data_IF_261384920043
#
_entry.id   IF_261384920043
#
_cell.length_a   1.000
_cell.length_b   1.000
_cell.length_c   1.000
_cell.angle_alpha   90.00
_cell.angle_beta   90.00
_cell.angle_gamma   90.00
#
_symmetry.space_group_name_H-M   'P 1'
#
loop_
_entity.id
_entity.type
_entity.pdbx_description
1 polymer ?
#
# COMPACT_ATOMS: atom_id res chain seq x y z
N UNK A 1 -15.18 19.97 19.34
CA UNK A 1 -15.13 19.22 18.04
C UNK A 1 -13.41 19.71 17.90
N UNK A 2 -12.95 20.36 17.69
CA UNK A 2 -11.58 21.21 16.68
C UNK A 2 -10.09 19.89 17.69
N UNK A 3 -10.41 20.15 19.21
CA UNK A 3 -9.47 19.33 20.05
C UNK A 3 -9.76 17.72 19.53
N UNK A 4 -11.19 16.92 19.12
CA UNK A 4 -11.29 15.27 18.99
C UNK A 4 -10.62 15.45 17.35
N UNK A 5 -10.56 16.31 16.32
CA UNK A 5 -10.13 16.30 15.24
C UNK A 5 -8.83 16.28 15.53
N UNK A 6 -8.23 16.89 16.26
CA UNK A 6 -6.54 16.95 16.38
C UNK A 6 -5.89 15.40 16.65
N UNK A 7 -7.03 14.56 18.27
CA UNK A 7 -6.79 13.37 18.26
C UNK A 7 -6.85 12.51 17.03
N UNK A 8 -6.99 12.50 15.98
CA UNK A 8 -6.97 11.79 14.84
C UNK A 8 -6.23 12.36 13.74
N UNK A 9 -4.89 13.27 13.85
CA UNK A 9 -4.37 14.00 13.28
C UNK A 9 -4.73 13.67 11.41
N UNK A 10 -5.61 14.12 11.25
CA UNK A 10 -6.33 14.20 10.00
C UNK A 10 -5.59 14.41 8.49
N UNK A 11 -4.54 15.01 8.68
CA UNK A 11 -3.42 15.10 7.65
C UNK A 11 -2.43 13.72 7.30
N UNK A 12 -2.08 12.92 8.53
CA UNK A 12 -1.47 12.17 8.24
C UNK A 12 -2.51 10.80 8.24
N UNK A 13 -3.82 10.72 8.17
CA UNK A 13 -4.51 9.73 8.02
C UNK A 13 -5.58 9.76 6.61
N UNK A 14 -5.11 11.26 5.96
CA UNK A 14 -5.19 11.32 4.67
C UNK A 14 -4.59 10.77 3.42
N UNK A 15 -3.14 10.90 4.19
CA UNK A 15 -1.56 9.99 3.61
C UNK A 15 -2.14 8.41 3.90
N UNK A 16 -2.49 7.95 4.60
CA UNK A 16 -2.65 6.86 5.53
C UNK A 16 -3.52 5.86 4.45
N UNK A 17 -5.13 6.91 3.76
CA UNK A 17 -5.88 6.45 3.63
C UNK A 17 -5.86 6.08 1.87
N UNK A 18 -4.73 7.26 1.39
CA UNK A 18 -4.33 7.27 -0.19
C UNK A 18 -3.29 6.35 -0.20
N UNK A 19 -2.83 5.58 0.38
CA UNK A 19 -1.58 4.43 0.71
C UNK A 19 -2.21 3.47 0.76
N UNK A 20 -3.51 3.23 1.12
CA UNK A 20 -4.77 2.12 0.79
C UNK A 20 -5.33 1.81 -0.55
N UNK A 21 -5.95 3.26 -0.91
CA UNK A 21 -6.77 3.37 -2.10
C UNK A 21 -5.44 2.95 -3.52
N UNK A 22 -4.19 3.81 -3.07
CA UNK A 22 -3.47 3.31 -4.39
C UNK A 22 -3.00 1.65 -4.79
N UNK A 23 -2.78 0.34 -4.06
CA UNK A 23 -2.86 -1.13 -4.41
C UNK A 23 -3.99 -1.14 -4.99
N UNK A 24 -5.17 -0.50 -4.42
CA UNK A 24 -6.75 -0.82 -5.04
C UNK A 24 -7.11 -0.73 -6.48
N UNK A 25 -6.75 0.89 -6.73
CA UNK A 25 -6.79 1.36 -7.98
C UNK A 25 -5.47 0.54 -8.94
N UNK A 26 -4.45 0.12 -8.62
CA UNK A 26 -3.48 -0.21 -9.24
C UNK A 26 -3.57 -2.37 -9.39
N UNK A 27 -4.42 -2.41 -9.41
CA UNK A 27 -5.30 -3.95 -9.17
C UNK A 27 -5.17 -3.91 -10.34
N UNK A 28 -4.71 -5.52 -11.07
CA UNK A 28 -4.87 -5.86 -12.34
C UNK A 28 -6.57 -6.74 -12.03
N UNK A 29 -7.40 -5.94 -12.67
CA UNK A 29 -8.61 -6.44 -13.19
C UNK A 29 -8.55 -7.30 -14.30
N UNK A 30 -9.59 -8.86 -13.87
CA UNK A 30 -9.35 -9.40 -14.53
C UNK A 30 -10.90 -8.78 -15.96
N UNK A 31 -10.42 -9.29 -17.03
CA UNK A 31 -10.91 -9.10 -18.39
C UNK A 31 -12.32 -9.14 -18.12
N UNK A 32 -12.78 -10.08 -17.55
CA UNK A 32 -14.28 -10.87 -17.08
C UNK A 32 -15.35 -9.75 -16.25
N UNK A 33 -14.41 -8.86 -15.44
CA UNK A 33 -15.15 -7.95 -14.80
C UNK A 33 -14.75 -6.58 -14.99
N UNK A 34 -14.07 -6.72 -16.52
CA UNK A 34 -14.39 -5.09 -17.18
C UNK A 34 -15.21 -5.11 -18.06
N UNK A 35 -16.03 -4.35 -17.82
CA UNK A 35 -17.55 -3.81 -18.73
C UNK A 35 -17.06 -3.27 -20.59
N UNK A 36 -17.35 -3.87 -21.82
CA UNK A 36 -17.09 -3.46 -22.77
C UNK A 36 -17.61 -2.35 -23.20
N UNK A 37 -18.19 -1.70 -22.03
CA UNK A 37 -18.51 0.05 -22.27
C UNK A 37 -18.57 1.60 -21.85
N UNK A 38 -17.17 0.84 -20.30
CA UNK A 38 -16.99 2.41 -19.51
C UNK A 38 -15.73 1.79 -19.17
N UNK A 39 -14.85 3.00 -19.42
CA UNK A 39 -13.44 2.97 -19.52
C UNK A 39 -12.87 3.25 -17.61
N UNK A 40 -13.56 3.34 -16.56
CA UNK A 40 -13.27 2.60 -15.85
C UNK A 40 -13.02 1.71 -15.15
N UNK A 41 -12.05 1.42 -14.27
CA UNK A 41 -11.86 -0.37 -13.95
C UNK A 41 -13.19 -0.69 -12.88
N UNK A 42 -13.50 -1.75 -12.86
CA UNK A 42 -14.80 -2.23 -12.73
C UNK A 42 -14.75 -2.14 -10.77
N UNK A 43 -14.39 -1.58 -10.16
CA UNK A 43 -14.11 -1.90 -8.85
C UNK A 43 -15.36 -1.07 -8.11
N UNK A 44 -15.80 -1.53 -7.18
CA UNK A 44 -17.23 -1.08 -6.72
C UNK A 44 -16.60 0.65 -5.98
N UNK A 45 -17.28 1.69 -6.05
CA UNK A 45 -16.66 2.40 -5.67
C UNK A 45 -17.59 2.74 -3.72
N UNK A 46 -18.51 1.41 -3.53
CA UNK A 46 -19.12 1.48 -2.56
C UNK A 46 -17.98 0.57 -1.40
N UNK A 47 -17.34 0.02 -2.06
CA UNK A 47 -16.14 -0.67 -1.42
C UNK A 47 -14.86 -0.01 -0.87
N UNK A 48 -14.67 1.07 -2.13
CA UNK A 48 -13.47 1.95 -1.80
C UNK A 48 -14.31 3.06 -0.53
N UNK A 49 -14.98 3.41 -0.83
CA UNK A 49 -16.27 4.12 0.13
C UNK A 49 -15.75 3.31 1.40
N UNK A 50 -15.91 2.15 1.94
CA UNK A 50 -16.06 1.74 3.43
C UNK A 50 -14.31 1.07 3.36
N UNK A 51 -13.22 1.18 2.62
CA UNK A 51 -12.25 0.88 2.66
C UNK A 51 -11.26 2.38 3.03
N UNK A 52 -12.28 3.30 2.22
CA UNK A 52 -11.29 4.87 2.91
C UNK A 52 -11.63 5.01 4.34
N UNK A 53 -13.34 5.01 4.58
CA UNK A 53 -13.72 5.58 5.96
C UNK A 53 -13.26 4.53 7.01
N UNK A 54 -13.52 3.37 7.00
CA UNK A 54 -13.05 2.36 7.93
C UNK A 54 -11.20 2.42 8.11
N UNK A 55 -10.90 2.69 7.43
CA UNK A 55 -9.11 2.58 7.40
C UNK A 55 -8.93 4.17 8.16
N UNK A 56 -9.48 5.26 7.71
CA UNK A 56 -9.63 6.46 8.14
C UNK A 56 -9.71 6.27 10.16
N UNK A 57 -10.53 5.60 10.57
CA UNK A 57 -11.61 5.69 11.35
C UNK A 57 -10.44 4.33 12.23
N UNK A 58 -9.67 3.53 11.93
CA UNK A 58 -8.83 2.78 12.35
C UNK A 58 -7.48 3.55 12.64
N UNK A 59 -7.45 4.36 12.00
CA UNK A 59 -5.90 5.47 11.86
C UNK A 59 -6.45 6.91 12.99
N UNK A 60 -7.43 6.85 12.92
CA UNK A 60 -8.24 7.86 13.73
C UNK A 60 -7.86 7.22 15.46
N UNK A 61 -8.06 6.06 16.03
CA UNK A 61 -8.23 5.04 17.05
C UNK A 61 -6.66 4.93 17.06
N UNK A 62 -5.52 4.39 16.32
CA UNK A 62 -4.21 4.31 16.56
C UNK A 62 -3.57 5.60 17.07
N UNK A 63 -3.94 6.46 16.44
CA UNK A 63 -3.36 7.78 16.83
C UNK A 63 -3.87 8.12 18.38
N UNK A 64 -4.95 8.22 18.30
CA UNK A 64 -5.63 8.54 19.76
C UNK A 64 -5.17 7.60 21.10
N UNK A 65 -4.99 6.27 20.92
CA UNK A 65 -4.26 5.85 21.08
C UNK A 65 -2.62 5.82 21.85
N UNK A 66 -1.78 6.34 20.78
CA UNK A 66 -0.67 6.46 20.91
C UNK A 66 -0.37 8.29 21.67
N UNK A 67 -1.52 8.61 20.94
CA UNK A 67 -1.21 10.37 22.13
C UNK A 67 -2.07 9.59 23.86
N UNK A 68 -2.10 8.94 23.52
CA UNK A 68 -2.78 8.01 25.42
C UNK A 68 -1.51 7.64 26.07
N UNK A 69 -0.84 7.19 25.21
CA UNK A 69 0.50 5.83 25.72
C UNK A 69 1.83 7.26 25.99
N UNK A 70 1.66 8.44 24.99
CA UNK A 70 2.69 9.43 25.45
C UNK A 70 2.86 10.55 25.65
N UNK A 71 1.96 10.57 26.71
CA UNK A 71 1.93 11.93 27.37
C UNK A 71 3.52 12.73 28.13
N UNK A 72 4.22 12.15 29.04
CA UNK A 72 5.04 12.69 29.51
C UNK A 72 6.54 13.15 28.53
N UNK A 73 6.67 11.64 27.30
CA UNK A 73 7.62 11.90 26.53
C UNK A 73 7.62 12.99 25.52
N UNK A 74 5.69 13.21 25.03
CA UNK A 74 5.08 14.30 24.26
C UNK A 74 5.80 15.30 24.85
N UNK A 75 5.44 15.71 25.69
CA UNK A 75 5.68 16.76 26.63
C UNK A 75 6.93 17.62 26.61
N UNK A 76 8.28 16.77 26.23
CA UNK A 76 9.58 16.89 25.90
C UNK A 76 9.76 17.59 24.90
N UNK A 77 8.69 17.13 23.89
CA UNK A 77 9.67 17.53 22.27
C UNK A 77 8.75 18.41 21.61
N UNK A 78 9.43 19.39 20.98
CA UNK A 78 9.23 20.38 20.43
C UNK A 78 7.96 20.46 19.69
N UNK A 79 7.90 19.56 18.72
CA UNK A 79 6.96 19.06 18.01
C UNK A 79 5.29 18.69 18.73
N UNK A 80 5.41 18.00 19.69
CA UNK A 80 4.55 17.50 20.30
C UNK A 80 3.70 17.84 21.28
N UNK A 81 4.71 18.74 22.33
CA UNK A 81 4.25 19.86 23.68
C UNK A 81 2.59 20.25 23.64
N UNK A 82 2.13 20.45 22.35
CA UNK A 82 1.44 21.18 21.97
C UNK A 82 -0.07 19.82 21.76
N UNK A 83 0.20 18.94 22.03
CA UNK A 83 -0.54 17.89 21.44
C UNK A 83 -1.65 17.89 22.29
N UNK A 84 -3.30 17.67 22.27
CA UNK A 84 -4.43 18.03 23.07
C UNK A 84 -3.81 17.06 24.44
N UNK A 85 -3.92 16.03 24.70
CA UNK A 85 -4.17 15.26 26.00
C UNK A 85 -2.70 15.73 26.77
N UNK A 86 -1.57 16.28 26.03
CA UNK A 86 -0.42 16.99 26.92
C UNK A 86 -0.77 18.46 27.22
N UNK A 87 -1.75 19.07 26.64
CA UNK A 87 -1.95 20.39 27.01
C UNK A 87 -3.39 19.81 28.26
N UNK A 88 -3.98 18.57 28.36
CA UNK A 88 -5.15 18.81 29.06
C UNK A 88 -6.16 19.08 28.47
N UNK A 89 -6.49 19.77 26.98
CA UNK A 89 -7.57 19.78 26.54
C UNK A 89 -8.34 18.97 26.06
N UNK A 90 -8.13 17.52 26.44
CA UNK A 90 -9.35 16.32 26.40
C UNK A 90 -8.93 15.60 27.40
N UNK A 91 -9.50 15.08 27.94
CA UNK A 91 -9.42 14.34 29.20
C UNK A 91 -9.45 12.73 28.56
N UNK A 92 -8.57 11.82 29.50
CA UNK A 92 -8.14 10.80 28.85
C UNK A 92 -8.67 9.34 28.78
N UNK A 93 -9.85 9.75 29.50
CA UNK A 93 -11.08 9.20 29.93
C UNK A 93 -12.05 9.02 28.51
N UNK A 94 -12.24 10.65 27.80
CA UNK A 94 -13.15 11.10 26.41
C UNK A 94 -12.20 10.54 25.37
N UNK A 95 -10.54 10.37 25.30
CA UNK A 95 -9.80 10.24 24.46
C UNK A 95 -9.68 8.20 24.46
N UNK A 96 -9.55 7.86 25.43
CA UNK A 96 -9.36 6.36 25.34
C UNK A 96 -11.64 5.82 24.20
N UNK A 97 -12.17 6.97 25.17
CA UNK A 97 -13.83 6.23 24.57
C UNK A 97 -14.15 6.45 22.58
N UNK A 98 -13.07 7.59 22.68
CA UNK A 98 -12.93 7.97 21.07
C UNK A 98 -12.17 6.86 20.54
N UNK A 99 -11.15 6.54 20.95
CA UNK A 99 -10.47 5.96 20.45
C UNK A 99 -11.29 4.13 20.18
N UNK A 100 -11.49 4.00 21.14
CA UNK A 100 -12.42 2.46 21.22
C UNK A 100 -13.62 2.41 19.79
N UNK A 101 -14.23 3.94 19.97
CA UNK A 101 -15.54 4.01 18.96
C UNK A 101 -15.21 4.03 17.44
N UNK A 102 -14.20 4.84 17.57
CA UNK A 102 -13.42 4.78 16.32
C UNK A 102 -13.13 3.54 15.68
N UNK A 103 -12.63 3.36 16.70
CA UNK A 103 -11.46 1.49 16.60
C UNK A 103 -12.47 0.36 15.85
N UNK A 104 -14.00 0.29 16.54
CA UNK A 104 -14.88 -0.70 16.57
C UNK A 104 -15.80 -0.37 15.75
N UNK A 105 -16.26 1.18 15.53
CA UNK A 105 -16.33 1.73 13.97
C UNK A 105 -15.80 1.39 12.54
N UNK A 106 -14.86 1.46 12.68
CA UNK A 106 -13.82 1.29 11.73
C UNK A 106 -13.59 0.05 11.16
N UNK A 107 -13.43 -1.15 12.17
CA UNK A 107 -13.21 -2.46 12.08
C UNK A 107 -14.39 -3.31 11.67
N UNK A 108 -15.81 -2.63 11.89
CA UNK A 108 -17.14 -2.98 11.50
C UNK A 108 -17.63 -2.75 10.60
N UNK A 109 -17.27 -0.92 10.04
CA UNK A 109 -16.98 -1.02 8.33
C UNK A 109 -16.23 -1.49 7.39
N UNK A 110 -15.07 -1.93 7.80
CA UNK A 110 -14.00 -2.48 6.73
C UNK A 110 -14.72 -4.15 6.67
N UNK A 111 -15.45 -4.54 8.24
CA UNK A 111 -15.97 -6.30 8.09
C UNK A 111 -17.23 -5.98 7.28
N UNK A 112 -17.91 -5.12 7.16
CA UNK A 112 -19.58 -4.99 6.62
C UNK A 112 -19.06 -4.74 5.33
N UNK A 113 -18.60 -3.75 4.77
CA UNK A 113 -18.47 -3.18 3.83
C UNK A 113 -16.99 -3.07 2.84
N UNK A 114 -16.17 -4.16 3.01
CA UNK A 114 -14.92 -4.79 2.20
C UNK A 114 -14.86 -6.44 2.26
N UNK A 115 -14.18 -6.69 3.62
CA UNK A 115 -14.43 -8.21 3.71
C UNK A 115 -13.47 -8.26 4.99
N UNK A 116 -13.52 -10.14 5.50
CA UNK A 116 -13.34 -10.28 6.98
C UNK A 116 -11.22 -9.83 7.62
N UNK A 117 -11.17 -10.28 5.90
CA UNK A 117 -9.35 -10.06 5.94
C UNK A 117 -9.06 -8.41 6.23
N UNK A 118 -9.48 -7.83 5.23
CA UNK A 118 -9.07 -5.88 5.27
C UNK A 118 -9.80 -5.90 6.80
N UNK A 119 -10.52 -6.22 7.50
CA UNK A 119 -11.21 -5.63 8.61
C UNK A 119 -10.06 -6.39 10.11
N UNK A 120 -10.10 -7.78 9.78
CA UNK A 120 -8.41 -8.01 10.98
C UNK A 120 -7.44 -7.63 10.43
N UNK A 121 -6.84 -6.90 8.84
CA UNK A 121 -5.56 -6.35 9.19
C UNK A 121 -6.31 -4.70 9.63
N UNK A 122 -6.93 -4.67 9.90
CA UNK A 122 -7.20 -2.94 10.18
C UNK A 122 -7.32 -3.47 11.52
N UNK A 123 -7.43 -4.38 12.28
CA UNK A 123 -7.49 -3.99 13.40
C UNK A 123 -5.87 -4.65 14.22
N UNK A 124 -5.36 -5.57 13.58
CA UNK A 124 -4.00 -6.13 13.66
C UNK A 124 -3.36 -4.56 13.67
N UNK A 125 -3.30 -3.72 12.68
CA UNK A 125 -2.65 -2.63 12.21
C UNK A 125 -2.97 -1.63 14.06
N UNK A 126 -4.13 -1.65 14.43
CA UNK A 126 -4.17 -0.55 15.75
C UNK A 126 -3.49 -1.27 16.70
N UNK A 127 -3.68 -2.68 16.99
CA UNK A 127 -2.35 -3.43 18.01
C UNK A 127 -1.70 -2.95 18.04
N UNK A 128 -0.94 -3.42 16.76
CA UNK A 128 0.39 -3.29 16.45
C UNK A 128 1.09 -1.77 16.22
N UNK A 129 0.29 -0.97 16.14
CA UNK A 129 1.29 0.45 16.35
C UNK A 129 0.88 0.80 18.02
N UNK A 130 -0.58 0.71 18.49
CA UNK A 130 -0.27 1.01 19.96
C UNK A 130 0.30 0.30 20.84
N UNK A 131 -0.49 -1.05 20.65
CA UNK A 131 0.28 -1.31 21.93
C UNK A 131 1.89 -2.52 21.49
N UNK A 132 2.00 -2.55 20.46
CA UNK A 132 3.67 -2.98 20.39
C UNK A 132 4.51 -1.91 19.84
N UNK A 133 4.33 -1.24 18.69
CA UNK A 133 5.54 0.17 18.44
C UNK A 133 5.71 1.13 19.25
N UNK A 134 4.41 1.66 19.52
CA UNK A 134 4.15 2.85 21.18
C UNK A 134 5.23 2.72 21.94
N UNK A 135 4.81 1.49 22.69
CA UNK A 135 6.11 1.61 24.05
C UNK A 135 7.35 0.62 23.26
N UNK A 136 7.53 0.20 22.47
CA UNK A 136 8.88 -0.08 22.28
C UNK A 136 9.75 1.21 21.56
N UNK A 137 9.08 2.10 21.42
CA UNK A 137 10.17 3.34 21.08
C UNK A 137 10.80 3.82 22.36
N UNK A 138 10.38 3.51 23.65
CA UNK A 138 11.40 3.32 24.57
C UNK A 138 12.34 1.88 25.12
N UNK A 139 12.19 1.33 24.59
CA UNK A 139 12.72 0.26 25.14
C UNK A 139 14.16 -0.02 23.77
N UNK A 140 13.90 -0.05 22.63
CA UNK A 140 14.77 -0.32 21.56
C UNK A 140 14.52 0.15 20.05
N UNK A 141 15.60 0.42 19.53
CA UNK A 141 15.86 0.85 18.10
C UNK A 141 15.00 0.24 16.53
N UNK A 142 14.84 -0.65 17.54
CA UNK A 142 13.81 -1.98 16.54
C UNK A 142 12.15 -1.61 16.24
N UNK A 143 11.47 -0.55 17.24
CA UNK A 143 10.81 0.41 16.82
C UNK A 143 10.62 0.69 15.61
N UNK A 144 11.28 0.98 14.72
CA UNK A 144 11.30 2.01 13.45
C UNK A 144 11.37 0.54 12.67
N UNK A 145 11.84 -0.66 12.48
CA UNK A 145 11.56 -1.41 11.78
C UNK A 145 9.94 -1.83 12.13
N UNK A 146 9.32 -2.10 13.12
CA UNK A 146 7.82 -2.43 13.67
C UNK A 146 7.06 -1.23 12.99
N UNK A 147 7.33 0.03 13.13
CA UNK A 147 6.51 0.90 12.73
C UNK A 147 6.46 0.83 11.13
N UNK A 148 7.38 0.43 10.63
CA UNK A 148 7.48 0.04 8.60
C UNK A 148 6.51 -1.04 8.47
N UNK A 149 6.32 -2.01 9.21
CA UNK A 149 5.16 -3.45 9.28
C UNK A 149 3.87 -2.20 9.07
N UNK A 150 3.55 -1.88 9.92
CA UNK A 150 2.16 -0.72 10.54
C UNK A 150 2.29 0.26 9.05
N UNK A 151 3.09 0.46 8.80
CA UNK A 151 2.96 1.62 7.33
C UNK A 151 2.94 0.55 5.75
N UNK A 152 3.53 -0.83 6.29
CA UNK A 152 2.51 -1.86 4.77
C UNK A 152 1.75 -2.34 4.58
N UNK A 153 0.89 -2.64 6.44
CA UNK A 153 -0.33 -2.79 6.46
C UNK A 153 -1.36 -2.41 5.26
N UNK A 154 -1.64 -0.81 5.20
CA UNK A 154 -2.73 -0.23 4.84
C UNK A 154 -2.36 -0.44 2.87
N UNK A 155 -1.09 -0.38 2.55
CA UNK A 155 -1.21 -1.12 1.08
C UNK A 155 -1.77 -2.44 1.14
N UNK A 156 -1.65 -3.45 1.97
CA UNK A 156 -1.99 -4.92 1.84
C UNK A 156 -3.72 -4.45 2.08
N UNK A 157 -4.06 -4.41 2.52
CA UNK A 157 -5.82 -3.28 2.90
C UNK A 157 -6.19 -3.26 1.73
N UNK A 158 -5.56 -2.53 0.77
CA UNK A 158 -6.24 -2.00 -0.45
C UNK A 158 -5.94 -2.96 -1.53
N UNK A 159 -5.04 -3.69 -1.80
CA UNK A 159 -4.86 -5.30 -2.27
C UNK A 159 -5.99 -6.12 -2.61
N UNK A 160 -6.38 -6.59 -0.57
CA UNK A 160 -6.90 -7.20 -0.66
C UNK A 160 -8.66 -6.76 -0.20
N UNK A 161 -8.66 -5.85 -0.64
CA UNK A 161 -10.15 -5.27 -1.20
C UNK A 161 -10.43 -5.33 -2.57
N UNK A 162 -9.62 -4.92 -3.25
CA UNK A 162 -9.91 -5.05 -4.67
C UNK A 162 -9.56 -6.65 -5.04
N UNK A 163 -9.04 -7.33 -4.59
CA UNK A 163 -8.73 -8.91 -4.93
C UNK A 163 -10.20 -9.33 -3.86
N UNK A 164 -10.60 -9.31 -3.39
CA UNK A 164 -11.62 -9.29 -2.74
C UNK A 164 -13.34 -9.70 -3.80
N UNK A 165 -13.26 -8.47 -4.60
CA UNK A 165 -13.76 -8.14 -5.60
C UNK A 165 -14.13 -9.15 -6.99
N UNK A 166 -12.33 -9.57 -7.27
CA UNK A 166 -12.33 -9.84 -8.11
C UNK A 166 -12.07 -11.77 -7.91
N UNK A 167 -12.06 -11.99 -6.35
CA UNK A 167 -12.26 -13.66 -5.89
C UNK A 167 -13.04 -14.34 -6.59
N UNK A 168 -12.78 -15.48 -7.07
CA UNK A 168 -13.42 -16.53 -7.90
C UNK A 168 -13.90 -17.85 -6.95
N UNK A 169 -12.66 -17.70 -5.95
CA UNK A 169 -13.18 -19.03 -4.89
C UNK A 169 -13.85 -18.59 -3.20
N UNK A 170 -12.99 -18.71 -2.79
CA UNK A 170 -13.94 -18.53 -1.00
C UNK A 170 -13.36 -17.29 -0.25
N UNK A 171 -12.99 -16.65 -0.98
CA UNK A 171 -12.42 -14.93 -0.70
C UNK A 171 -11.93 -14.97 0.60
N UNK A 172 -11.39 -16.07 0.59
CA UNK A 172 -10.51 -16.32 2.19
C UNK A 172 -8.88 -15.47 2.09
N UNK A 173 -8.48 -15.41 3.57
CA UNK A 173 -7.14 -14.67 3.45
C UNK A 173 -6.08 -15.16 2.82
N UNK A 174 -6.08 -16.54 2.24
CA UNK A 174 -5.25 -17.22 1.47
C UNK A 174 -4.90 -16.73 0.46
N UNK A 175 -6.96 -17.37 -0.21
CA UNK A 175 -6.76 -16.38 -1.52
C UNK A 175 -6.50 -15.22 -1.71
N UNK A 176 -6.70 -14.19 -0.96
CA UNK A 176 -6.77 -12.49 -0.90
C UNK A 176 -4.54 -12.60 -1.08
N UNK A 177 -4.39 -12.61 -0.21
CA UNK A 177 -3.00 -12.30 -0.03
C UNK A 177 -1.47 -13.08 -0.20
N UNK A 178 -2.44 -14.38 -0.17
CA UNK A 178 -1.09 -16.09 -0.51
C UNK A 178 -1.56 -16.55 -1.28
N UNK A 179 -1.82 -16.39 -2.17
CA UNK A 179 -2.48 -16.76 -3.89
C UNK A 179 -1.04 -17.73 -4.23
N UNK A 180 -1.04 -19.09 -4.36
CA UNK A 180 -0.21 -20.02 -4.50
C UNK A 180 0.00 -19.39 -6.35
N UNK A 181 -0.79 -19.16 -7.15
CA UNK A 181 -0.42 -18.44 -8.48
C UNK A 181 0.41 -17.32 -8.44
N UNK A 182 0.87 -16.73 -7.64
CA UNK A 182 1.71 -15.31 -8.03
C UNK A 182 0.84 -14.13 -8.16
N UNK A 183 -0.65 -14.26 -8.10
CA UNK A 183 -1.64 -13.51 -8.25
C UNK A 183 -1.64 -12.35 -6.72
N UNK A 184 -1.04 -12.33 -5.46
CA UNK A 184 -1.17 -12.40 -4.47
C UNK A 184 0.20 -11.10 -4.49
N UNK A 185 1.21 -11.29 -5.39
CA UNK A 185 2.68 -10.95 -5.50
C UNK A 185 2.46 -9.62 -5.67
N UNK A 186 2.02 -8.92 -5.99
CA UNK A 186 1.51 -7.06 -6.13
C UNK A 186 0.79 -6.22 -5.51
N UNK A 187 0.17 -6.68 -4.21
CA UNK A 187 0.30 -6.34 -2.92
C UNK A 187 0.98 -6.24 -1.85
N UNK A 188 2.01 -7.65 -2.03
CA UNK A 188 3.57 -7.55 -1.31
C UNK A 188 4.45 -6.61 -1.59
N UNK A 189 4.08 -6.81 -2.47
CA UNK A 189 5.33 -5.93 -3.75
C UNK A 189 5.12 -4.15 -3.00
N UNK A 190 3.98 -4.06 -3.17
CA UNK A 190 3.48 -2.44 -2.87
C UNK A 190 3.58 -1.93 -0.95
N UNK A 191 2.81 -3.04 -0.44
CA UNK A 191 3.56 -3.40 1.17
C UNK A 191 4.89 -2.90 1.22
N UNK A 192 5.67 -3.68 0.50
CA UNK A 192 7.34 -3.87 0.46
C UNK A 192 8.00 -2.44 0.23
N UNK A 193 7.23 -1.26 -0.73
CA UNK A 193 7.72 -0.40 -1.13
C UNK A 193 7.17 0.49 -0.30
N UNK A 194 6.43 0.48 0.17
CA UNK A 194 5.74 1.37 1.68
C UNK A 194 6.72 1.33 2.99
N UNK A 195 6.89 -0.24 3.02
CA UNK A 195 7.68 -0.71 3.97
C UNK A 195 9.14 -0.08 4.22
N UNK A 196 9.95 -0.28 2.62
CA UNK A 196 11.26 0.32 2.17
C UNK A 196 11.41 1.61 2.26
N UNK A 197 10.21 2.69 1.89
CA UNK A 197 10.21 4.20 1.76
C UNK A 197 10.74 4.58 3.04
N UNK A 198 9.93 4.06 4.58
CA UNK A 198 9.96 4.29 5.31
C UNK A 198 11.08 4.50 6.03
N UNK A 199 12.33 3.97 5.83
CA UNK A 199 13.39 4.11 6.28
C UNK A 199 14.88 5.45 5.88
N UNK A 200 14.89 5.57 4.26
CA UNK A 200 15.19 6.52 3.85
C UNK A 200 14.21 8.13 4.69
N UNK A 201 13.11 7.97 4.49
CA UNK A 201 12.52 9.02 5.18
C UNK A 201 12.75 9.36 6.94
N UNK A 202 12.53 8.33 7.09
CA UNK A 202 12.89 8.86 8.78
C UNK A 202 13.96 8.24 9.44
N UNK A 203 14.68 8.27 8.66
CA UNK A 203 16.37 8.03 9.27
C UNK A 203 16.68 9.54 9.17
N UNK A 204 16.29 10.27 7.65
CA UNK A 204 16.97 11.47 7.73
C UNK A 204 16.01 12.44 8.76
N UNK A 205 14.66 12.30 8.84
CA UNK A 205 13.74 13.15 9.84
C UNK A 205 14.45 13.17 11.27
N UNK A 206 14.73 11.75 11.93
CA UNK A 206 15.14 11.52 13.08
C UNK A 206 16.54 12.31 12.90
N UNK A 207 17.20 12.46 12.47
CA UNK A 207 18.45 13.22 12.51
C UNK A 207 18.63 14.54 12.97
N UNK A 208 17.72 15.00 12.70
CA UNK A 208 17.56 16.44 12.80
C UNK A 208 16.87 17.16 14.36
N UNK A 209 15.91 15.97 14.48
CA UNK A 209 15.56 16.02 15.97
C UNK A 209 16.24 14.88 17.29
N UNK A 210 17.24 14.57 16.65
CA UNK A 210 17.66 13.39 17.49
C UNK A 210 18.26 13.56 19.13
N UNK A 211 18.37 14.49 19.34
CA UNK A 211 18.78 15.27 20.80
C UNK A 211 16.95 15.44 21.44
N UNK A 212 16.15 15.55 20.98
CA UNK A 212 14.73 15.44 21.34
C UNK A 212 14.08 14.25 21.80
N UNK A 213 14.78 13.29 21.10
CA UNK A 213 14.41 12.11 20.88
C UNK A 213 15.54 11.33 22.03
N UNK A 214 16.39 11.69 22.56
CA UNK A 214 17.71 11.53 23.53
C UNK A 214 17.04 12.11 25.00
N UNK A 215 16.74 13.40 25.03
CA UNK A 215 16.03 13.81 26.32
C UNK A 215 14.52 13.31 26.35
N UNK A 216 13.73 12.99 25.35
CA UNK A 216 12.63 11.88 25.91
C UNK A 216 12.90 11.05 26.41
N UNK A 217 14.18 9.86 25.92
CA UNK A 217 14.72 9.01 26.51
C UNK A 217 13.73 7.96 25.54
N UNK A 218 13.92 8.27 23.89
CA UNK A 218 13.43 7.65 23.27
C UNK A 218 14.74 6.77 22.19
N UNK A 219 14.55 5.93 22.21
CA UNK A 219 15.58 4.88 21.93
C UNK A 219 16.10 5.13 20.04
N UNK A 220 15.90 5.91 19.60
CA UNK A 220 16.45 5.91 17.75
C UNK A 220 17.72 5.64 17.81
N UNK A 221 17.83 5.20 15.76
CA UNK A 221 19.05 4.71 15.67
C UNK A 221 19.74 6.15 15.44
N UNK A 222 18.87 7.21 14.69
CA UNK A 222 19.71 8.26 14.95
C UNK A 222 20.70 9.18 16.07
N UNK A 223 20.60 8.64 16.90
CA UNK A 223 21.71 8.93 18.07
C UNK A 223 22.34 7.72 18.61
N UNK A 224 21.49 6.00 19.12
CA UNK A 224 22.26 5.23 19.57
C UNK A 224 23.22 4.60 18.66
N UNK A 225 23.15 4.48 17.45
CA UNK A 225 23.97 4.16 16.47
C UNK A 225 23.68 4.98 15.04
N UNK A 226 24.72 5.89 14.69
CA UNK A 226 24.16 7.12 13.60
C UNK A 226 24.88 6.31 12.40
N UNK A 227 25.77 5.18 12.66
CA UNK A 227 26.61 4.69 11.49
C UNK A 227 25.73 3.67 10.89
N UNK A 228 25.02 2.91 11.81
CA UNK A 228 23.78 1.77 11.60
C UNK A 228 22.73 2.90 11.09
N UNK A 229 22.18 3.96 11.33
CA UNK A 229 21.14 4.92 10.90
C UNK A 229 21.25 5.49 8.99
N UNK A 230 22.67 5.63 8.53
CA UNK A 230 23.12 5.95 7.27
C UNK A 230 22.85 4.55 6.76
N UNK A 231 23.63 3.52 7.46
CA UNK A 231 23.30 1.93 6.16
C UNK A 231 22.40 1.70 6.23
N UNK A 232 21.19 1.60 7.15
CA UNK A 232 20.04 1.37 6.83
C UNK A 232 18.93 2.21 5.98
N UNK A 233 19.17 3.63 6.10
CA UNK A 233 18.41 4.46 4.97
C UNK A 233 18.90 4.04 3.25
N UNK A 234 20.50 3.76 3.65
CA UNK A 234 20.81 3.20 2.29
C UNK A 234 20.39 2.19 1.50
N UNK A 235 20.19 1.08 1.98
CA UNK A 235 19.94 -0.26 2.10
C UNK A 235 18.66 -0.17 1.79
N UNK A 236 17.74 0.41 2.32
CA UNK A 236 16.41 -0.02 1.76
C UNK A 236 15.70 1.60 0.59
N UNK A 237 16.98 2.08 0.59
CA UNK A 237 16.61 3.42 -0.57
C UNK A 237 16.99 2.38 -1.40
N UNK A 238 17.86 1.58 -1.85
CA UNK A 238 18.66 0.85 -2.68
C UNK A 238 17.37 -0.44 -3.37
N UNK A 239 16.56 -1.03 -2.19
CA UNK A 239 16.00 -2.06 -2.26
C UNK A 239 14.39 -2.03 -3.26
N UNK A 240 14.43 -0.24 -3.64
CA UNK A 240 13.23 0.37 -4.62
C UNK A 240 13.67 -0.36 -5.89
N UNK A 241 15.39 -0.61 -5.66
CA UNK A 241 15.24 -0.98 -7.45
C UNK A 241 15.07 -2.43 -8.18
N UNK A 242 14.77 -3.21 -6.84
CA UNK A 242 14.37 -4.54 -7.26
C UNK A 242 12.90 -4.42 -7.07
N UNK A 243 12.19 -4.03 -6.15
CA UNK A 243 11.45 -3.72 -5.81
C UNK A 243 10.46 -3.27 -6.79
N UNK A 244 10.84 -2.23 -7.85
CA UNK A 244 10.12 -1.24 -8.60
C UNK A 244 9.89 -2.81 -9.77
N UNK A 245 10.82 -3.36 -10.45
CA UNK A 245 11.63 -4.37 -10.87
C UNK A 245 10.48 -6.08 -10.69
N UNK A 246 9.91 -6.00 -9.61
CA UNK A 246 9.21 -6.65 -9.74
C UNK A 246 7.63 -6.23 -9.74
N UNK A 247 7.32 -5.20 -9.60
CA UNK A 247 6.19 -4.63 -9.63
C UNK A 247 5.68 -4.84 -11.34
N UNK A 248 7.03 -4.50 -11.92
CA UNK A 248 6.75 -5.05 -13.31
C UNK A 248 6.87 -6.47 -14.14
N UNK A 249 7.47 -7.63 -13.38
CA UNK A 249 7.49 -8.84 -13.21
C UNK A 249 5.91 -9.92 -12.69
N UNK A 250 5.57 -8.77 -11.62
CA UNK A 250 4.28 -9.57 -11.34
C UNK A 250 2.90 -8.94 -11.57
N UNK A 251 3.87 -8.29 -13.57
CA UNK A 251 2.12 -7.55 -14.14
C UNK A 251 1.17 -6.65 -13.03
N UNK A 252 1.83 -5.96 -12.48
CA UNK A 252 1.04 -4.54 -11.67
C UNK A 252 1.15 -3.53 -12.50
N UNK A 253 2.26 -3.33 -13.05
CA UNK A 253 2.89 -2.47 -14.19
C UNK A 253 3.61 -3.03 -15.24
N UNK A 254 3.64 -2.09 -16.35
CA UNK A 254 4.51 -1.97 -17.35
C UNK A 254 5.99 -2.21 -17.03
N UNK A 255 7.18 -2.72 -18.52
CA UNK A 255 8.17 -2.74 -18.26
C UNK A 255 8.95 -1.38 -18.23
N UNK A 256 7.86 -0.65 -19.19
CA UNK A 256 8.40 1.22 -19.23
C UNK A 256 8.90 1.79 -17.79
N UNK A 257 7.61 1.38 -16.66
CA UNK A 257 7.47 1.65 -15.00
C UNK A 257 8.84 1.48 -14.54
N UNK A 258 9.73 0.40 -14.84
CA UNK A 258 11.03 0.19 -14.84
C UNK A 258 11.99 1.09 -14.57
N UNK A 259 12.07 1.89 -16.14
CA UNK A 259 12.83 2.79 -17.22
C UNK A 259 12.67 4.40 -16.47
N UNK A 260 11.18 4.47 -16.14
CA UNK A 260 10.34 5.97 -15.96
C UNK A 260 10.70 6.29 -14.77
N UNK A 261 10.49 4.95 -13.86
CA UNK A 261 10.97 4.99 -12.23
C UNK A 261 12.51 5.01 -11.84
N UNK A 262 13.47 4.77 -12.54
CA UNK A 262 14.92 4.59 -12.74
C UNK A 262 16.06 5.85 -11.96
N UNK A 263 15.21 7.07 -13.00
CA UNK A 263 16.02 7.96 -12.23
C UNK A 263 15.59 8.72 -10.58
N UNK A 264 13.96 8.52 -10.56
CA UNK A 264 13.90 9.05 -9.21
C UNK A 264 14.55 7.77 -8.18
N UNK A 265 14.60 6.70 -8.59
CA UNK A 265 14.81 5.80 -7.65
C UNK A 265 16.93 5.83 -7.24
N UNK A 266 17.49 6.00 -8.46
CA UNK A 266 18.44 6.67 -8.29
C UNK A 266 18.69 8.01 -7.74
N UNK A 267 18.37 8.84 -7.49
CA UNK A 267 18.52 10.13 -6.95
C UNK A 267 18.05 9.48 -5.55
N UNK A 268 17.26 8.74 -5.01
CA UNK A 268 16.96 8.57 -3.29
C UNK A 268 18.37 7.52 -3.05
N UNK A 269 18.27 6.62 -3.93
CA UNK A 269 20.05 6.55 -3.40
C UNK A 269 21.16 7.41 -3.59
N UNK A 270 21.13 8.08 -4.56
CA UNK A 270 22.45 8.97 -3.99
C UNK A 270 22.45 9.99 -2.90
N UNK A 271 20.90 10.32 -2.57
CA UNK A 271 21.28 11.31 -1.30
C UNK A 271 21.29 10.71 -0.26
N UNK A 272 20.68 8.80 -0.45
CA UNK A 272 21.04 8.12 1.06
C UNK A 272 22.69 7.69 0.91
N UNK A 273 22.90 7.69 -0.04
CA UNK A 273 24.74 7.69 -0.43
C UNK A 273 25.50 8.45 0.45
N UNK A 274 25.37 9.98 0.34
CA UNK A 274 25.18 10.83 0.62
C UNK A 274 25.38 10.97 2.38
N UNK A 275 23.98 10.81 2.67
CA UNK A 275 23.50 10.47 3.87
C UNK A 275 24.45 9.59 4.93
N UNK A 276 24.73 8.71 4.42
CA UNK A 276 25.72 7.66 4.72
C UNK A 276 26.85 7.80 4.84
N UNK A 277 27.56 8.53 3.75
CA UNK A 277 28.78 8.89 4.11
C UNK A 277 29.68 10.12 4.28
N UNK A 278 28.96 10.67 4.88
CA UNK A 278 28.71 12.27 5.92
C UNK A 278 27.71 12.30 6.94
N UNK A 279 27.51 11.25 7.68
CA UNK A 279 26.74 11.19 8.74
C UNK A 279 25.81 11.58 9.41
N UNK A 280 24.83 12.13 8.29
CA UNK A 280 24.11 13.23 8.21
C UNK A 280 24.34 14.24 8.53
N UNK A 281 25.35 14.59 8.37
CA UNK A 281 26.16 16.17 8.28
C UNK A 281 25.95 17.21 7.08
N UNK A 282 26.09 18.35 6.88
CA UNK A 282 26.60 19.01 5.60
C UNK A 282 25.31 18.88 4.82
N UNK A 283 24.11 18.81 5.54
CA UNK A 283 22.75 19.06 4.80
C UNK A 283 21.95 17.84 4.57
N UNK A 284 22.87 16.50 4.54
CA UNK A 284 22.68 15.57 3.95
C UNK A 284 21.70 14.87 4.10
N UNK A 285 21.44 14.83 5.72
CA UNK A 285 19.82 14.75 6.45
C UNK A 285 18.59 15.44 5.78
N UNK A 286 18.68 16.94 5.41
CA UNK A 286 17.83 17.49 4.90
C UNK A 286 17.54 17.00 3.38
N UNK A 287 18.78 16.55 2.56
CA UNK A 287 18.52 16.49 1.13
C UNK A 287 18.14 15.01 0.59
N UNK A 288 18.56 14.14 1.82
CA UNK A 288 17.71 12.51 2.04
C UNK A 288 16.10 12.86 2.20
N UNK A 289 16.00 13.99 3.04
CA UNK A 289 14.34 13.60 3.74
C UNK A 289 13.57 14.24 2.14
N UNK A 290 13.52 15.52 1.69
CA UNK A 290 13.26 15.58 0.65
C UNK A 290 13.25 15.05 -0.58
N UNK A 291 14.24 14.22 -0.79
CA UNK A 291 14.45 13.39 -2.14
C UNK A 291 13.13 12.29 -1.30
N UNK A 292 12.91 12.01 0.00
CA UNK A 292 12.11 10.79 0.31
C UNK A 292 10.55 11.36 -0.15
N UNK A 293 10.30 12.33 0.39
CA UNK A 293 9.17 13.39 0.41
C UNK A 293 8.97 13.50 -1.22
N UNK A 294 9.22 13.71 -2.43
CA UNK A 294 8.90 13.50 -3.92
C UNK A 294 8.87 12.43 -4.25
N UNK A 295 9.83 11.52 -3.74
CA UNK A 295 10.07 9.93 -4.19
C UNK A 295 9.15 9.43 -4.45
N UNK A 296 8.12 8.95 -3.22
CA UNK A 296 7.13 7.95 -3.15
C UNK A 296 5.74 8.69 -3.72
N UNK A 297 5.89 10.10 -3.97
CA UNK A 297 4.58 10.25 -4.87
C UNK A 297 4.73 10.03 -6.33
N UNK A 298 6.06 10.29 -6.58
CA UNK A 298 6.48 10.12 -8.13
C UNK A 298 6.62 8.80 -8.70
N UNK A 299 6.61 8.21 -7.67
CA UNK A 299 6.96 6.82 -7.88
C UNK A 299 5.16 5.87 -8.23
N UNK A 300 4.74 6.40 -7.09
CA UNK A 300 3.14 5.97 -6.90
C UNK A 300 2.14 6.77 -8.52
N UNK A 301 2.44 7.65 -8.92
CA UNK A 301 2.06 8.27 -10.16
C UNK A 301 2.54 7.78 -11.09
N UNK A 302 3.89 7.55 -11.56
CA UNK A 302 4.36 6.84 -12.36
C UNK A 302 3.69 5.23 -12.37
N UNK A 303 3.74 4.51 -11.43
CA UNK A 303 2.82 3.17 -11.33
C UNK A 303 1.30 3.26 -11.93
N UNK A 304 0.36 4.04 -11.50
CA UNK A 304 -0.43 4.62 -11.87
C UNK A 304 -0.85 5.13 -13.39
N UNK A 305 0.06 5.80 -13.80
CA UNK A 305 0.25 5.90 -15.33
C UNK A 305 0.66 4.91 -16.10
N UNK A 306 1.50 3.82 -15.64
CA UNK A 306 2.18 2.86 -16.42
C UNK A 306 1.43 1.51 -15.36
N UNK A 307 -0.02 1.54 -15.48
CA UNK A 307 -0.52 0.51 -14.45
C UNK A 307 -0.50 -0.81 -16.04
N UNK A 308 -0.81 -2.31 -15.73
CA UNK A 308 -0.40 -2.30 -17.02
C UNK A 308 -1.95 -2.45 -18.08
N UNK A 309 -1.98 -2.12 -18.94
CA UNK A 309 -2.81 -2.50 -20.15
C UNK A 309 -3.34 -1.28 -20.30
N UNK A 310 -2.81 -0.21 -19.48
CA UNK A 310 -3.83 1.43 -19.34
C UNK A 310 -3.83 2.17 -20.81
N UNK A 311 -2.01 1.60 -21.45
CA UNK A 311 -2.01 2.68 -22.46
C UNK A 311 -2.67 2.05 -23.88
N UNK A 312 -2.90 0.57 -23.82
CA UNK A 312 -3.36 -0.44 -25.02
C UNK A 312 -4.59 0.14 -24.75
N UNK A 313 -5.56 0.32 -23.60
CA UNK A 313 -7.01 1.21 -23.77
C UNK A 313 -7.33 2.40 -24.34
N UNK A 314 -6.29 2.94 -23.56
CA UNK A 314 -6.25 4.12 -24.36
C UNK A 314 -6.31 4.87 -25.67
N UNK A 315 -4.87 4.10 -26.16
CA UNK A 315 -4.68 4.05 -27.50
C UNK A 315 -6.09 3.29 -28.35
N UNK A 316 -6.70 2.00 -27.78
CA UNK A 316 -8.04 1.62 -28.49
C UNK A 316 -9.04 2.82 -28.41
N UNK A 317 -9.23 3.45 -27.76
CA UNK A 317 -10.39 4.56 -27.36
C UNK A 317 -10.03 5.64 -28.56
N UNK A 318 -8.78 6.19 -28.69
CA UNK A 318 -8.42 7.36 -28.67
C UNK A 318 -8.38 7.18 -30.58
N UNK A 319 -7.75 6.03 -31.31
CA UNK A 319 -7.63 5.54 -32.38
C UNK A 319 -8.93 5.12 -33.07
N UNK A 320 -9.84 4.98 -32.30
CA UNK A 320 -10.93 4.30 -32.77
C UNK A 320 -11.42 2.91 -33.22
N UNK A 321 -10.70 1.84 -32.66
CA UNK A 321 -10.45 0.31 -32.50
C UNK A 321 -12.31 0.01 -32.85
N UNK A 322 -12.48 0.26 -33.99
CA UNK A 322 -13.44 -0.78 -34.71
C UNK A 322 -13.05 -2.34 -34.62
N UNK A 323 -14.52 -2.90 -33.99
CA UNK A 323 -14.92 -3.74 -33.92
C UNK A 323 -13.68 -5.04 -35.34
N UNK A 324 -12.65 -5.20 -34.80
CA UNK A 324 -11.81 -5.58 -36.07
C UNK A 324 -11.68 -7.11 -34.93
N UNK A 325 -12.56 -8.52 -34.97
CA UNK A 325 -12.24 -9.64 -34.77
C UNK A 325 -10.84 -10.22 -34.92
N UNK A 326 -9.60 -10.19 -34.19
CA UNK A 326 -8.64 -10.42 -33.92
C UNK A 326 -9.25 -11.63 -33.53
N UNK A 327 -9.89 -13.04 -34.32
CA UNK A 327 -10.35 -14.28 -34.17
C UNK A 327 -9.28 -14.96 -33.70
N UNK A 328 -8.85 -14.93 -32.12
CA UNK A 328 -8.36 -16.39 -31.22
C UNK A 328 -9.73 -17.23 -30.39
N UNK A 329 -11.06 -17.05 -31.32
CA UNK A 329 -11.96 -18.18 -31.11
C UNK A 329 -12.37 -18.74 -32.49
N UNK A 330 -11.47 -19.98 -32.57
CA UNK A 330 -11.81 -20.62 -33.79
C UNK A 330 -11.09 -21.77 -33.65
N UNK A 331 -10.61 -22.65 -32.95
CA UNK A 331 -9.58 -23.57 -33.10
C UNK A 331 -10.87 -24.98 -32.23
N UNK A 332 -11.95 -24.57 -32.14
CA UNK A 332 -12.62 -25.67 -31.18
C UNK A 332 -13.75 -26.33 -31.90
N UNK A 333 -13.82 -25.40 -33.03
CA UNK A 333 -15.08 -25.34 -34.15
C UNK A 333 -14.96 -26.30 -35.50
N UNK A 334 -13.90 -26.76 -36.05
CA UNK A 334 -13.55 -27.58 -36.77
C UNK A 334 -13.61 -28.74 -36.98
N UNK A 335 -12.82 -29.48 -35.97
CA UNK A 335 -13.02 -31.26 -35.36
C UNK A 335 -14.69 -31.65 -35.65
N UNK A 336 -15.20 -30.86 -34.57
CA UNK A 336 -16.68 -31.35 -34.46
C UNK A 336 -17.93 -31.51 -35.56
N UNK A 337 -17.01 -31.10 -36.69
CA UNK A 337 -17.96 -30.36 -37.43
C UNK A 337 -17.19 -31.47 -38.85
N UNK A 338 -16.00 -31.82 -38.99
CA UNK A 338 -15.42 -32.60 -39.75
C UNK A 338 -15.90 -34.35 -39.21
N UNK A 339 -16.41 -34.29 -37.91
CA UNK A 339 -16.93 -35.67 -37.22
C UNK A 339 -18.04 -35.60 -37.74
N UNK A 340 -18.92 -34.70 -37.46
CA UNK A 340 -20.28 -34.57 -37.95
C UNK A 340 -20.68 -34.90 -39.63
N UNK A 341 -19.69 -34.21 -40.55
CA UNK A 341 -19.43 -34.83 -41.83
C UNK A 341 -18.95 -36.13 -41.84
N UNK A 342 -18.13 -36.49 -41.57
CA UNK A 342 -17.76 -38.11 -41.82
C UNK A 342 -18.81 -38.85 -41.30
N UNK A 343 -19.63 -38.36 -40.10
CA UNK A 343 -20.36 -39.83 -39.97
C UNK A 343 -21.80 -39.43 -40.90
N UNK A 344 -21.91 -38.46 -41.33
CA UNK A 344 -22.79 -38.52 -42.16
C UNK A 344 -22.82 -39.28 -44.18
N UNK A 345 -21.14 -38.97 -43.92
CA UNK A 345 -20.82 -39.82 -45.42
C UNK A 345 -21.23 -40.88 -45.53
N UNK A 346 -20.55 -42.01 -43.99
CA UNK A 346 -20.56 -43.26 -43.86
C UNK A 346 -21.91 -43.36 -44.07
N UNK A 347 -22.77 -42.87 -43.11
CA UNK A 347 -24.59 -43.36 -43.46
C UNK A 347 -25.00 -43.56 -44.53
N UNK A 348 -24.37 -42.51 -45.78
CA UNK A 348 -25.64 -42.51 -46.75
C UNK A 348 -24.66 -43.60 -47.71
N UNK A 349 -23.22 -44.34 -47.55
CA UNK A 349 -22.12 -44.82 -47.76
C UNK A 349 -23.13 -46.26 -47.68
N UNK A 350 -23.72 -46.53 -46.90
CA UNK A 350 -24.33 -47.78 -46.19
C UNK A 350 -25.74 -48.39 -46.68
N UNK A 351 -26.56 -46.72 -47.11
CA UNK A 351 -27.48 -46.96 -47.41
C UNK A 351 -27.92 -47.13 -49.37
N UNK A 352 -26.53 -47.05 -50.04
CA UNK A 352 -26.77 -46.78 -51.28
C UNK A 352 -26.00 -48.23 -52.45
N UNK A 353 -25.77 -49.19 -51.33
CA UNK A 353 -25.60 -51.02 -51.73
C UNK A 353 -26.07 -51.62 -52.05
N UNK A 354 -26.83 -51.79 -52.62
CA UNK A 354 -28.31 -52.97 -52.97
C UNK A 354 -28.82 -52.97 -54.29
#
# INVERSE_FOLDING_TARGET
MAAFLSLSKPRLTVLIVLTAMAPYALYPVPEMLTPSMTETPSLSPLTLLFLTTGTALCSASANALNMLYEPGTDAKMSRTRNRPLVRGLVSPRLAALFALAAGAAGVGALYFGVNSTVSWLGLSNIVLYAGVYTPLKAVTALNTWVGAVVGGIPPLMGWAAAAGEAATRDGSCRELLFAGDGSSAGGWLLAALLFAWQFPHFMALSWTIRDEYRAAGLRMLAWTNPARNGRVALRYSLAFLPLCLGLCAAGVTEWSFAATSLPVNLWLAAQAARFWRLGGHGGSARGLFWASVWHLPSVMILALLQKKGMWSRAWRSVCGGGDSGDGEAGVWEYDELDEMAGMTAARVESLGGR
#
